data_IF_816062459827
#
_entry.id   IF_816062459827
#
_cell.length_a   1.000
_cell.length_b   1.000
_cell.length_c   1.000
_cell.angle_alpha   90.00
_cell.angle_beta   90.00
_cell.angle_gamma   90.00
#
_symmetry.space_group_name_H-M   'P 1'
#
loop_
_entity.id
_entity.type
_entity.pdbx_description
1 polymer ?
#
# COMPACT_ATOMS: atom_id res chain seq x y z
N UNK A 1 -14.73 2.50 -7.51
CA UNK A 1 -15.61 1.24 -7.16
C UNK A 1 -15.27 1.11 -5.87
N UNK A 2 -15.71 1.56 -5.19
CA UNK A 2 -15.64 1.02 -3.44
C UNK A 2 -15.54 -0.60 -3.19
N UNK A 3 -15.23 -1.77 -3.50
CA UNK A 3 -15.44 -3.12 -3.62
C UNK A 3 -15.46 -3.60 -2.75
N UNK A 4 -14.99 -3.16 -1.20
CA UNK A 4 -15.17 -4.00 0.04
C UNK A 4 -16.30 -4.35 0.44
N UNK A 5 -16.04 -5.89 1.17
CA UNK A 5 -15.07 -5.99 1.95
C UNK A 5 -14.34 -7.01 0.73
N UNK A 6 -12.72 -6.76 0.68
CA UNK A 6 -12.20 -8.01 0.18
C UNK A 6 -12.31 -9.44 0.29
N UNK A 7 -12.01 -10.53 -0.77
CA UNK A 7 -11.34 -11.88 -0.59
C UNK A 7 -10.32 -11.92 -0.27
N UNK A 8 -9.48 -11.57 -1.05
CA UNK A 8 -7.99 -11.40 -0.90
C UNK A 8 -6.88 -10.25 -1.15
N UNK A 9 -6.72 -10.31 0.21
CA UNK A 9 -5.18 -9.05 0.10
C UNK A 9 -4.18 -8.79 -0.14
N UNK A 10 -2.97 -8.72 -0.84
CA UNK A 10 -1.81 -8.57 -0.61
C UNK A 10 -1.02 -7.80 -0.47
N UNK A 11 0.01 -7.76 0.74
CA UNK A 11 0.76 -6.76 1.27
C UNK A 11 2.44 -6.66 0.78
N UNK A 12 2.62 -6.12 0.52
CA UNK A 12 4.27 -5.70 -0.06
C UNK A 12 4.92 -4.80 0.08
N UNK A 13 6.19 -4.36 -0.02
CA UNK A 13 6.56 -3.63 0.22
C UNK A 13 6.79 -2.38 -0.42
N UNK A 14 6.59 -2.64 -1.94
CA UNK A 14 7.26 -1.69 -2.84
C UNK A 14 5.94 -2.25 -4.30
N UNK A 15 5.98 -1.33 -4.90
CA UNK A 15 4.58 -1.26 -6.15
C UNK A 15 5.77 -2.53 -6.97
N UNK A 16 4.96 -3.24 -7.29
CA UNK A 16 5.90 -4.19 -8.37
C UNK A 16 5.98 -5.64 -7.59
N UNK A 17 6.13 -5.35 -6.52
CA UNK A 17 6.40 -7.08 -5.35
C UNK A 17 4.90 -7.88 -5.29
N UNK A 18 4.15 -7.52 -5.70
CA UNK A 18 2.50 -8.51 -5.52
C UNK A 18 3.06 -9.27 -6.86
N UNK A 19 3.43 -8.09 -8.27
CA UNK A 19 2.90 -8.48 -9.33
C UNK A 19 4.06 -9.80 -9.72
N UNK A 20 5.41 -9.58 -9.19
CA UNK A 20 5.85 -10.58 -9.21
C UNK A 20 5.74 -12.17 -8.44
N UNK A 21 5.70 -11.65 -7.34
CA UNK A 21 5.38 -12.81 -6.63
C UNK A 21 3.50 -13.81 -6.20
N UNK A 22 2.66 -13.31 -6.65
CA UNK A 22 2.01 -13.39 -6.56
C UNK A 22 0.82 -12.68 -7.83
N UNK A 23 0.86 -11.84 -8.45
CA UNK A 23 0.15 -11.28 -9.47
C UNK A 23 -0.88 -12.66 -10.19
N UNK A 24 -0.01 -13.89 -10.63
CA UNK A 24 -0.99 -14.82 -11.04
C UNK A 24 -2.16 -15.16 -10.03
N UNK A 25 -1.90 -15.65 -8.99
CA UNK A 25 -2.63 -16.07 -7.98
C UNK A 25 -3.99 -14.73 -8.07
N UNK A 26 -3.85 -13.48 -7.51
CA UNK A 26 -4.82 -12.31 -7.87
C UNK A 26 -5.71 -12.55 -8.68
N UNK A 27 -5.19 -12.70 -10.33
CA UNK A 27 -5.90 -12.58 -11.31
C UNK A 27 -6.34 -14.16 -11.61
N UNK A 28 -6.13 -15.29 -11.03
CA UNK A 28 -7.18 -15.99 -10.90
C UNK A 28 -7.81 -15.94 -9.46
N UNK A 29 -7.26 -15.49 -9.06
CA UNK A 29 -8.93 -15.28 -7.87
C UNK A 29 -10.01 -14.28 -8.73
N UNK A 30 -9.85 -13.18 -8.69
CA UNK A 30 -10.44 -12.28 -10.00
C UNK A 30 -11.48 -13.24 -10.81
N UNK A 31 -10.64 -13.82 -11.70
CA UNK A 31 -11.46 -14.79 -12.33
C UNK A 31 -12.05 -15.63 -12.15
N UNK A 32 -12.07 -16.28 -10.64
CA UNK A 32 -13.41 -17.05 -10.15
C UNK A 32 -14.45 -15.87 -9.64
N UNK A 33 -14.04 -14.38 -9.78
CA UNK A 33 -15.33 -13.69 -9.34
C UNK A 33 -14.66 -13.40 -7.78
N UNK A 34 -13.74 -13.07 -6.93
CA UNK A 34 -13.36 -12.85 -6.04
C UNK A 34 -12.81 -11.94 -6.01
N UNK A 35 -13.13 -11.03 -5.02
CA UNK A 35 -12.72 -9.69 -5.02
C UNK A 35 -11.25 -9.24 -4.41
N UNK A 36 -10.04 -8.86 -5.02
CA UNK A 36 -8.52 -9.05 -4.76
C UNK A 36 -8.22 -7.43 -4.52
N UNK A 37 -7.12 -7.40 -3.77
CA UNK A 37 -6.57 -5.58 -2.75
C UNK A 37 -4.87 -6.35 -3.07
N UNK A 38 -4.33 -5.09 -3.86
CA UNK A 38 -3.22 -4.87 -2.69
C UNK A 38 -2.87 -3.67 -2.29
N UNK A 39 -1.82 -3.71 -0.94
CA UNK A 39 -1.55 -2.64 -0.56
C UNK A 39 0.06 -2.82 -0.43
N UNK A 40 0.71 -1.55 -1.28
CA UNK A 40 1.96 -1.24 -1.01
C UNK A 40 2.03 -0.36 0.18
N UNK A 41 3.52 -1.00 0.68
CA UNK A 41 3.67 -0.17 2.17
C UNK A 41 4.68 1.16 1.67
N UNK A 42 4.99 0.74 0.34
CA UNK A 42 6.22 2.16 0.21
C UNK A 42 5.87 2.90 -1.20
N UNK A 43 6.11 3.99 -1.48
CA UNK A 43 6.33 4.34 -3.10
C UNK A 43 7.54 3.88 -3.64
N UNK A 44 8.50 3.08 -3.12
CA UNK A 44 9.40 2.74 -3.88
C UNK A 44 10.38 4.11 -4.46
N UNK A 45 10.40 4.88 -3.74
CA UNK A 45 11.18 6.14 -4.48
C UNK A 45 12.55 6.00 -4.74
N UNK A 46 13.10 5.07 -3.58
CA UNK A 46 14.81 4.86 -3.86
C UNK A 46 14.93 3.62 -5.35
N UNK A 47 13.51 2.61 -5.05
CA UNK A 47 14.01 2.34 -6.43
C UNK A 47 14.06 2.01 -7.65
N UNK A 48 13.09 3.53 -8.04
CA UNK A 48 11.85 3.93 -9.08
C UNK A 48 13.02 4.41 -9.94
N UNK A 49 13.36 3.86 -11.50
CA UNK A 49 13.49 4.13 -12.73
C UNK A 49 12.75 5.34 -12.97
N UNK A 50 12.87 6.67 -13.49
CA UNK A 50 11.69 7.36 -13.76
C UNK A 50 11.45 8.16 -12.81
N UNK A 51 9.97 8.56 -12.85
CA UNK A 51 9.33 9.81 -12.07
C UNK A 51 8.08 8.72 -10.86
N UNK A 52 7.88 9.59 -9.84
CA UNK A 52 7.04 9.13 -9.29
C UNK A 52 5.32 9.00 -9.77
N UNK A 53 5.52 9.55 -10.26
CA UNK A 53 4.10 9.79 -11.57
C UNK A 53 3.97 8.81 -12.40
N UNK A 54 5.34 8.29 -13.10
CA UNK A 54 5.35 7.41 -14.13
C UNK A 54 5.27 5.58 -13.19
N UNK A 55 5.62 5.77 -11.98
CA UNK A 55 5.53 4.71 -11.26
C UNK A 55 4.06 4.32 -10.56
N UNK A 56 3.64 5.36 -10.21
CA UNK A 56 2.31 5.62 -9.90
C UNK A 56 1.14 4.73 -10.92
N UNK A 57 1.37 5.09 -12.23
CA UNK A 57 0.90 4.98 -13.80
C UNK A 57 1.31 3.44 -14.22
N UNK A 58 2.32 3.03 -13.80
CA UNK A 58 2.45 1.89 -14.17
C UNK A 58 1.96 0.68 -13.07
N UNK A 59 1.66 1.18 -11.90
CA UNK A 59 1.01 0.46 -10.54
C UNK A 59 -0.11 0.29 -11.17
N UNK A 60 -1.08 1.37 -11.49
CA UNK A 60 -2.34 1.56 -12.01
C UNK A 60 -2.94 0.71 -13.29
N UNK A 61 -1.76 0.60 -14.12
CA UNK A 61 -2.16 -0.28 -15.25
C UNK A 61 -1.68 -2.00 -14.75
N UNK A 62 -1.01 -1.99 -13.97
CA UNK A 62 -0.47 -3.32 -13.61
C UNK A 62 -1.79 -4.10 -12.77
N UNK A 63 -2.53 -2.92 -11.73
CA UNK A 63 -3.59 -3.31 -11.30
C UNK A 63 -4.97 -3.11 -11.90
N UNK A 64 -4.79 -3.08 -13.20
CA UNK A 64 -6.06 -3.39 -14.23
C UNK A 64 -6.09 -4.46 -14.98
N UNK A 65 -4.94 -4.93 -15.31
CA UNK A 65 -4.11 -6.33 -15.97
C UNK A 65 -4.49 -7.25 -15.10
N UNK A 66 -4.27 -7.21 -13.45
CA UNK A 66 -4.41 -7.82 -12.54
C UNK A 66 -5.85 -8.27 -12.00
N UNK A 67 -6.65 -7.13 -13.04
CA UNK A 67 -8.29 -7.07 -12.10
C UNK A 67 -7.71 -6.98 -10.56
N UNK A 68 -7.57 -6.44 -10.37
CA UNK A 68 -7.53 -6.02 -8.44
C UNK A 68 -8.57 -5.03 -8.50
N UNK A 69 -9.51 -5.37 -7.71
CA UNK A 69 -10.56 -4.01 -7.29
C UNK A 69 -10.32 -3.02 -6.29
N UNK A 70 -9.81 -3.13 -5.78
CA UNK A 70 -8.33 -2.34 -4.81
C UNK A 70 -7.10 -2.11 -4.13
N UNK A 71 -6.77 -0.95 -4.64
CA UNK A 71 -4.90 -1.17 -4.62
C UNK A 71 -4.64 0.70 -3.96
N UNK A 72 -4.10 0.36 -2.77
CA UNK A 72 -3.36 1.28 -2.22
C UNK A 72 -2.38 1.57 -1.68
N UNK A 73 -1.20 2.70 -1.53
CA UNK A 73 -0.17 2.67 -0.99
C UNK A 73 0.10 3.48 0.39
N UNK A 74 0.69 2.80 1.54
CA UNK A 74 0.91 3.75 2.45
C UNK A 74 2.28 3.94 2.21
N UNK A 75 2.66 5.27 3.40
CA UNK A 75 3.53 6.48 3.73
C UNK A 75 4.55 6.03 4.23
N UNK A 76 4.94 4.51 4.51
CA UNK A 76 6.61 3.99 4.63
C UNK A 76 7.60 4.20 4.08
N UNK A 77 8.57 4.97 4.46
CA UNK A 77 9.85 5.06 3.78
C UNK A 77 10.39 4.53 2.85
N UNK A 78 10.34 4.03 1.67
CA UNK A 78 11.30 3.15 0.86
C UNK A 78 12.97 2.57 1.63
N UNK A 79 13.38 1.34 1.33
CA UNK A 79 14.63 1.60 2.49
C UNK A 79 14.14 1.40 4.00
N UNK A 80 13.23 1.55 4.41
CA UNK A 80 13.43 2.07 5.91
C UNK A 80 11.68 1.32 6.45
N UNK A 81 11.42 -0.08 6.11
CA UNK A 81 10.04 -0.47 6.21
C UNK A 81 10.58 -0.70 7.57
N UNK A 82 10.05 -0.62 8.96
CA UNK A 82 10.29 -1.06 10.16
C UNK A 82 9.06 -1.59 10.86
N UNK A 83 8.70 -2.58 11.44
CA UNK A 83 8.14 -3.19 12.33
C UNK A 83 8.00 -2.23 13.36
N UNK A 84 7.99 -1.32 13.42
CA UNK A 84 6.96 -0.48 14.46
C UNK A 84 5.87 -0.50 15.19
N UNK A 85 5.29 0.23 16.25
CA UNK A 85 3.98 0.00 16.77
C UNK A 85 3.41 1.13 15.63
N UNK A 86 3.41 2.23 15.23
CA UNK A 86 3.06 2.86 14.48
C UNK A 86 2.67 2.45 12.89
N UNK A 87 3.79 1.68 12.61
CA UNK A 87 3.10 0.84 11.16
C UNK A 87 2.41 -0.26 11.87
N UNK A 88 2.72 -1.34 12.15
CA UNK A 88 1.68 -1.84 12.50
C UNK A 88 -0.53 -1.35 12.54
N UNK A 89 -0.41 -0.20 12.85
CA UNK A 89 -1.39 0.71 13.71
C UNK A 89 -1.88 1.17 12.14
N UNK A 90 -1.12 1.48 11.06
CA UNK A 90 -1.03 1.64 9.54
C UNK A 90 -1.89 0.58 9.13
N UNK A 91 -0.85 -0.44 9.26
CA UNK A 91 -1.57 -1.45 8.40
C UNK A 91 -2.68 -2.70 8.90
N UNK A 92 -2.93 -2.44 10.21
CA UNK A 92 -4.17 -2.37 10.91
C UNK A 92 -5.68 -2.15 11.03
N UNK A 93 -5.26 -0.96 10.30
CA UNK A 93 -6.66 -0.39 10.04
C UNK A 93 -7.36 -0.13 8.48
N UNK A 94 -6.17 -0.37 7.68
CA UNK A 94 -6.62 -1.02 5.95
C UNK A 94 -6.77 -2.44 6.18
N UNK A 95 -6.52 -3.22 7.18
CA UNK A 95 -7.07 -4.54 7.53
C UNK A 95 -8.34 -4.56 8.18
N UNK A 96 -8.38 -3.62 9.05
CA UNK A 96 -9.99 -3.31 9.25
C UNK A 96 -10.79 -2.54 8.46
N UNK A 97 -10.64 -1.77 7.65
CA UNK A 97 -11.52 -1.25 6.34
C UNK A 97 -11.56 -1.92 5.41
N UNK A 98 -10.52 -2.98 4.73
CA UNK A 98 -10.94 -3.86 3.66
C UNK A 98 -11.54 -5.42 4.02
N UNK A 99 -11.29 -5.43 5.56
CA UNK A 99 -11.70 -7.18 6.22
C UNK A 99 -11.91 -8.04 5.24
N UNK A 100 -10.32 -8.60 4.55
CA UNK A 100 -10.28 -9.45 3.78
C UNK A 100 -10.13 -11.00 4.50
N UNK A 101 -10.36 -11.92 3.98
CA UNK A 101 -10.48 -12.96 4.26
C UNK A 101 -9.16 -14.29 4.01
N UNK A 102 -8.35 -13.30 3.44
CA UNK A 102 -7.40 -14.25 2.99
C UNK A 102 -6.06 -12.44 3.23
N UNK A 103 -5.18 -12.93 3.78
CA UNK A 103 -3.63 -12.00 3.73
C UNK A 103 -2.43 -12.81 3.15
N UNK A 104 -2.16 -12.28 1.73
CA UNK A 104 -0.99 -12.87 1.07
C UNK A 104 -0.26 -11.91 1.40
N UNK A 105 1.42 -12.27 2.25
CA UNK A 105 2.34 -11.40 2.49
C UNK A 105 3.78 -12.54 2.10
N UNK A 106 4.66 -11.44 2.15
CA UNK A 106 6.28 -11.73 1.27
C UNK A 106 7.13 -12.80 2.13
N UNK A 107 7.48 -13.71 1.42
CA UNK A 107 8.44 -14.64 1.92
C UNK A 107 9.55 -14.11 3.22
N UNK A 108 8.93 -14.79 4.42
CA UNK A 108 9.90 -13.94 5.57
C UNK A 108 11.30 -14.54 5.27
N UNK A 109 11.58 -14.25 4.46
CA UNK A 109 13.36 -15.12 4.66
C UNK A 109 13.56 -14.25 3.27
N UNK A 110 14.96 -13.51 2.94
CA UNK A 110 15.74 -13.00 1.37
C UNK A 110 16.23 -12.09 1.52
N UNK A 111 16.93 -11.52 0.90
CA UNK A 111 18.02 -10.80 0.36
C UNK A 111 17.88 -9.33 0.74
N UNK A 112 16.55 -8.78 0.71
CA UNK A 112 15.52 -7.64 0.86
C UNK A 112 15.55 -7.33 2.35
N UNK A 113 15.98 -6.22 3.43
CA UNK A 113 15.18 -5.96 4.28
C UNK A 113 13.78 -5.67 4.27
N UNK A 114 13.15 -5.11 3.53
CA UNK A 114 12.20 -4.43 3.21
C UNK A 114 10.64 -5.26 3.46
N UNK A 115 11.56 -6.43 2.37
CA UNK A 115 10.66 -7.39 2.14
C UNK A 115 9.76 -8.70 3.46
N UNK A 116 11.38 -9.12 4.03
CA UNK A 116 10.89 -9.76 4.81
C UNK A 116 10.23 -9.46 6.66
N UNK A 117 10.55 -7.45 6.73
CA UNK A 117 10.26 -6.97 7.74
C UNK A 117 8.68 -6.71 7.13
N UNK A 118 7.99 -6.43 5.81
CA UNK A 118 6.62 -6.37 5.40
C UNK A 118 6.33 -7.80 5.79
N UNK A 119 6.50 -8.95 5.96
CA UNK A 119 5.73 -9.73 6.30
C UNK A 119 5.92 -10.09 7.58
N UNK A 120 6.86 -9.42 8.69
CA UNK A 120 6.53 -9.57 9.93
C UNK A 120 5.28 -8.46 10.41
N UNK A 121 5.32 -7.66 9.88
CA UNK A 121 5.19 -6.08 9.94
C UNK A 121 3.34 -6.32 9.40
N UNK A 122 3.13 -7.05 8.56
CA UNK A 122 1.41 -7.50 7.89
C UNK A 122 1.03 -8.27 8.73
N UNK A 123 1.90 -9.59 9.23
CA UNK A 123 0.94 -10.93 10.55
C UNK A 123 1.37 -10.10 11.36
N UNK A 124 1.78 -8.99 11.89
CA UNK A 124 1.44 -8.50 13.60
C UNK A 124 0.73 -7.72 13.37
N UNK A 125 0.19 -7.12 12.08
CA UNK A 125 -0.90 -5.94 11.68
C UNK A 125 -2.51 -6.95 11.79
N UNK A 126 -2.04 -8.46 11.17
CA UNK A 126 -3.40 -8.80 11.14
C UNK A 126 -3.89 -9.42 12.93
N UNK A 127 -2.71 -9.41 13.68
CA UNK A 127 -3.31 -9.88 15.27
C UNK A 127 -3.83 -8.31 15.60
N UNK A 128 -2.91 -7.45 15.96
CA UNK A 128 -3.93 -6.20 15.92
C UNK A 128 -5.07 -6.09 15.97
N UNK A 129 -5.36 -5.70 14.38
CA UNK A 129 -6.60 -5.52 13.65
C UNK A 129 -7.77 -6.66 14.24
N UNK A 130 -7.76 -7.50 15.00
CA UNK A 130 -8.56 -8.48 15.65
C UNK A 130 -8.99 -8.08 16.84
N UNK A 131 -7.89 -7.51 17.60
CA UNK A 131 -8.09 -6.94 19.18
C UNK A 131 -9.63 -6.08 19.27
N UNK A 132 -10.31 -5.82 19.62
CA UNK A 132 -11.75 -5.00 19.71
C UNK A 132 -11.53 -3.97 20.06
N UNK A 133 -10.87 -4.38 21.79
CA UNK A 133 -10.58 -3.16 22.23
C UNK A 133 -9.55 -2.03 21.77
N UNK A 134 -8.69 -2.50 20.67
CA UNK A 134 -7.77 -1.79 20.52
C UNK A 134 -8.10 -0.29 19.70
N UNK A 135 -7.98 1.06 19.96
CA UNK A 135 -8.74 2.15 19.75
C UNK A 135 -7.24 2.24 17.81
N UNK A 136 -8.18 2.07 16.89
CA UNK A 136 -7.20 2.33 15.60
C UNK A 136 -7.91 3.53 15.17
N UNK A 137 -7.24 4.80 15.03
CA UNK A 137 -8.43 6.10 14.40
C UNK A 137 -8.44 5.96 13.01
N UNK A 138 -9.29 6.36 12.70
CA UNK A 138 -10.32 6.15 11.47
C UNK A 138 -9.25 6.98 10.65
N UNK A 139 -8.38 8.24 10.72
CA UNK A 139 -8.18 8.80 9.91
C UNK A 139 -6.96 8.39 8.97
N UNK A 140 -6.78 8.31 8.10
CA UNK A 140 -6.04 7.88 6.42
C UNK A 140 -6.32 9.55 6.00
N UNK A 141 -5.51 10.65 6.15
CA UNK A 141 -5.19 11.89 5.25
C UNK A 141 -4.91 11.16 3.97
N UNK A 142 -5.66 10.70 2.95
CA UNK A 142 -5.30 10.54 1.55
C UNK A 142 -5.02 11.94 1.09
N UNK A 143 -4.15 12.23 0.49
CA UNK A 143 -3.64 13.09 -0.65
C UNK A 143 -3.32 14.21 -0.60
N UNK A 144 -2.14 14.96 -0.28
CA UNK A 144 -2.16 16.22 -0.74
C UNK A 144 -1.94 16.29 -2.29
N UNK A 145 -2.49 17.21 -3.29
CA UNK A 145 -2.83 17.38 -4.72
C UNK A 145 -1.28 17.78 -5.14
N UNK A 146 -1.17 17.54 -5.92
CA UNK A 146 0.05 17.69 -7.18
C UNK A 146 0.53 19.03 -6.67
N UNK A 147 1.79 19.29 -7.24
CA UNK A 147 2.67 20.80 -6.46
C UNK A 147 2.39 21.49 -7.83
N UNK A 148 1.77 21.33 -8.70
CA UNK A 148 0.61 22.33 -9.73
C UNK A 148 0.31 23.06 -9.20
N UNK A 149 -0.50 23.33 -8.12
CA UNK A 149 -0.70 24.71 -7.16
C UNK A 149 0.12 25.60 -6.82
N UNK A 150 1.03 25.09 -6.26
CA UNK A 150 1.96 25.72 -5.38
C UNK A 150 2.53 26.84 -6.05
N UNK A 151 2.84 26.85 -7.40
CA UNK A 151 3.73 28.07 -8.41
C UNK A 151 3.03 29.45 -8.11
N UNK A 152 1.69 29.36 -7.45
CA UNK A 152 0.92 30.50 -7.23
C UNK A 152 0.75 31.14 -6.21
N UNK A 153 1.37 30.59 -5.29
CA UNK A 153 1.40 31.14 -3.46
C UNK A 153 2.69 31.65 -3.73
N UNK A 154 3.83 31.35 -4.21
CA UNK A 154 5.52 31.85 -4.18
C UNK A 154 5.21 33.17 -4.65
N UNK A 155 4.29 33.94 -6.17
CA UNK A 155 4.18 34.69 -6.43
C UNK A 155 3.89 36.07 -5.54
N UNK A 156 3.46 36.16 -4.49
CA UNK A 156 2.41 36.95 -3.56
C UNK A 156 3.33 37.22 -2.36
N UNK A 157 4.96 36.52 -1.98
CA UNK A 157 5.70 36.62 -1.30
C UNK A 157 7.32 37.76 -1.16
N UNK A 158 7.08 37.95 -2.73
CA UNK A 158 8.09 38.43 -3.40
C UNK A 158 8.27 39.71 -3.59
N UNK A 159 7.05 40.62 -3.57
CA UNK A 159 6.53 41.90 -3.87
C UNK A 159 6.36 42.38 -2.89
N UNK A 160 7.33 42.39 -1.81
CA UNK A 160 7.22 42.65 -0.19
C UNK A 160 8.37 43.42 0.60
N UNK A 161 9.92 43.38 -0.58
CA UNK A 161 10.55 43.66 0.34
C UNK A 161 11.42 44.76 -1.59
#
# INVERSE_FOLDING_TARGET
>A
MSSLPLDVLAIAAHRDDVEQTCGGTLLKMADLGRRTGILDLTRGEMGTRGTAEDREREAAEAAKILRVSWRETLDIPDGRVENTWENRLKVARIIRQTRPRVVILPYWKGRHPDHYTASKLGYEACFLAGLAKLAISQNHVARAPSPATEESAFRRVASAV
#
